data_IF_839784054507
#
_entry.id   IF_839784054507
#
_cell.length_a   1.000
_cell.length_b   1.000
_cell.length_c   1.000
_cell.angle_alpha   90.00
_cell.angle_beta   90.00
_cell.angle_gamma   90.00
#
_symmetry.space_group_name_H-M   'P 1'
#
loop_
_entity.id
_entity.type
_entity.pdbx_description
1 polymer ?
#
# COMPACT_ATOMS: atom_id res chain seq x y z
N UNK A 1 -7.64 23.51 6.08
CA UNK A 1 -7.45 23.57 5.10
C UNK A 1 -6.50 21.95 4.35
N UNK A 2 -7.13 21.12 3.27
CA UNK A 2 -6.39 19.60 2.88
C UNK A 2 -5.73 20.44 1.61
N UNK A 3 -4.32 19.76 1.81
CA UNK A 3 -3.40 19.66 1.06
C UNK A 3 -2.49 18.45 0.25
N UNK A 4 -2.09 18.25 -0.30
CA UNK A 4 -1.33 16.86 -0.71
C UNK A 4 -0.18 17.16 -1.04
N UNK A 5 0.71 16.16 -0.40
CA UNK A 5 2.29 16.20 -0.48
C UNK A 5 3.22 14.64 -0.74
N UNK A 6 2.49 14.44 -2.46
CA UNK A 6 3.39 13.11 -2.74
C UNK A 6 2.14 12.31 -2.46
N UNK A 7 2.88 11.19 -1.63
CA UNK A 7 1.48 10.13 -1.21
C UNK A 7 0.83 9.97 0.26
N UNK A 8 1.09 11.89 0.96
CA UNK A 8 0.03 12.23 2.01
C UNK A 8 -0.48 13.07 1.51
N UNK A 9 -1.91 12.84 2.07
CA UNK A 9 -3.14 14.34 2.16
C UNK A 9 -2.37 14.81 3.46
N UNK A 10 -2.42 15.95 3.87
CA UNK A 10 -2.43 17.09 5.21
C UNK A 10 -3.75 17.31 5.37
N UNK A 11 -4.41 17.90 6.44
CA UNK A 11 -5.23 18.80 6.77
C UNK A 11 -4.48 19.81 7.92
N UNK A 12 -4.37 21.12 7.78
CA UNK A 12 -3.96 22.03 8.47
C UNK A 12 -5.30 23.15 9.21
N UNK A 13 -5.43 23.01 10.59
CA UNK A 13 -6.62 24.08 10.82
C UNK A 13 -6.20 25.56 10.52
N UNK A 14 -7.37 25.51 10.06
CA UNK A 14 -7.27 27.40 9.70
C UNK A 14 -7.90 28.17 10.58
N UNK A 15 -8.72 28.07 11.55
CA UNK A 15 -9.23 27.70 12.82
C UNK A 15 -8.86 26.99 14.02
N UNK A 16 -8.12 27.35 14.86
CA UNK A 16 -8.01 26.59 16.03
C UNK A 16 -8.58 26.50 17.43
N UNK A 17 -8.64 25.28 17.91
CA UNK A 17 -8.85 25.50 19.75
C UNK A 17 -7.67 25.49 20.53
N UNK A 18 -8.01 25.42 21.73
CA UNK A 18 -7.17 25.33 22.81
C UNK A 18 -6.36 24.02 22.77
N UNK A 19 -6.97 23.51 22.37
CA UNK A 19 -6.32 21.73 22.20
C UNK A 19 -5.33 21.71 20.87
N UNK A 20 -5.65 22.05 20.12
CA UNK A 20 -5.17 22.34 18.66
C UNK A 20 -5.14 23.41 18.00
N UNK A 21 -4.41 24.53 18.09
CA UNK A 21 -4.13 26.04 17.63
C UNK A 21 -4.01 26.04 16.31
N UNK A 22 -4.49 27.35 15.99
CA UNK A 22 -4.90 27.71 14.32
C UNK A 22 -3.33 27.51 13.36
N UNK A 23 -3.02 26.98 12.58
CA UNK A 23 -1.89 26.88 11.40
C UNK A 23 -1.34 25.31 11.83
N UNK A 24 -1.57 24.65 12.89
CA UNK A 24 -1.44 23.11 13.50
C UNK A 24 -2.04 22.11 12.24
N UNK A 25 -1.29 21.31 12.12
CA UNK A 25 -1.73 19.89 11.51
C UNK A 25 -2.35 19.12 12.24
N UNK A 26 -3.94 18.70 12.28
CA UNK A 26 -4.88 18.12 12.95
C UNK A 26 -5.24 17.05 12.59
N UNK A 27 -4.66 16.40 10.45
CA UNK A 27 -5.00 15.65 10.11
C UNK A 27 -4.03 15.10 9.17
N UNK A 28 -3.44 13.81 9.24
CA UNK A 28 -2.50 13.43 7.95
C UNK A 28 -3.08 11.95 7.91
N UNK A 29 -3.13 12.15 6.27
CA UNK A 29 -4.02 10.15 5.55
C UNK A 29 -3.06 10.17 4.89
N UNK A 30 -2.81 9.05 5.25
CA UNK A 30 -1.91 8.27 4.52
C UNK A 30 -2.52 7.82 2.78
N UNK A 31 -2.47 7.97 1.36
CA UNK A 31 -2.92 7.41 0.76
C UNK A 31 -2.54 6.40 -0.37
N UNK A 32 -1.41 5.79 0.02
CA UNK A 32 -0.66 3.95 0.17
C UNK A 32 -1.66 3.13 0.48
N UNK A 33 -2.38 3.29 2.14
CA UNK A 33 -2.76 2.19 2.76
C UNK A 33 -4.06 2.43 2.73
N UNK A 34 -4.62 2.00 1.90
CA UNK A 34 -6.26 1.91 1.77
C UNK A 34 -6.99 0.92 2.50
N UNK A 35 -7.85 1.31 3.26
CA UNK A 35 -8.70 0.39 4.59
C UNK A 35 -10.11 -0.34 2.94
N UNK A 36 -10.33 -1.22 3.29
CA UNK A 36 -11.53 -1.80 2.39
C UNK A 36 -12.25 -1.87 3.30
N UNK A 37 -13.57 -0.87 2.86
CA UNK A 37 -14.92 -1.23 4.52
C UNK A 37 -15.57 -2.43 3.88
N UNK A 38 -15.89 -2.81 5.01
CA UNK A 38 -16.61 -4.28 4.86
C UNK A 38 -18.20 -4.11 4.75
N UNK A 39 -19.34 -5.20 4.70
CA UNK A 39 -20.25 -4.82 4.62
C UNK A 39 -21.32 -4.35 6.09
N UNK A 40 -22.37 -3.47 6.05
CA UNK A 40 -23.09 -2.19 6.62
C UNK A 40 -23.46 -3.35 8.13
N UNK A 41 -23.20 -4.37 8.14
CA UNK A 41 -23.65 -5.06 9.56
C UNK A 41 -22.20 -5.42 10.37
N UNK A 42 -21.17 -5.43 9.68
CA UNK A 42 -19.67 -4.97 9.91
C UNK A 42 -19.27 -3.98 10.36
N UNK A 43 -19.66 -2.76 9.47
CA UNK A 43 -19.38 -1.51 9.88
C UNK A 43 -19.98 -0.97 11.19
N UNK A 44 -21.18 -1.68 11.24
CA UNK A 44 -22.02 -1.30 12.91
C UNK A 44 -21.04 -1.87 14.09
N UNK A 45 -19.78 -3.15 13.96
CA UNK A 45 -19.39 -3.64 14.74
C UNK A 45 -18.03 -2.81 14.95
N UNK A 46 -17.84 -2.29 15.91
CA UNK A 46 -16.43 -0.96 16.50
C UNK A 46 -15.31 -1.78 16.28
N UNK A 47 -15.64 -3.50 16.96
CA UNK A 47 -14.10 -3.79 17.48
C UNK A 47 -13.95 -3.94 15.98
N UNK A 48 -14.72 -4.30 14.90
CA UNK A 48 -14.23 -4.60 13.35
C UNK A 48 -13.41 -3.67 12.53
N UNK A 49 -14.02 -2.68 12.89
CA UNK A 49 -13.56 -1.69 12.49
C UNK A 49 -12.05 -1.23 12.95
N UNK A 50 -12.00 -1.07 14.39
CA UNK A 50 -10.56 -1.20 15.25
C UNK A 50 -9.50 -1.87 15.06
N UNK A 51 -10.37 -3.47 14.71
CA UNK A 51 -8.64 -4.40 14.41
C UNK A 51 -8.16 -4.19 13.13
N UNK A 52 -9.24 -3.86 11.86
CA UNK A 52 -8.52 -3.31 10.26
C UNK A 52 -7.62 -2.43 10.56
N UNK A 53 -8.49 -1.39 11.41
CA UNK A 53 -7.38 0.64 10.98
C UNK A 53 -5.87 0.08 12.51
N UNK A 54 -5.73 -0.67 13.05
CA UNK A 54 -4.64 -1.30 13.56
C UNK A 54 -3.62 -2.24 13.10
N UNK A 55 -4.49 -3.23 11.84
CA UNK A 55 -3.24 -3.94 11.09
C UNK A 55 -2.84 -3.15 10.29
N UNK A 56 -3.79 -1.95 9.76
CA UNK A 56 -2.92 -0.99 8.90
C UNK A 56 -2.09 -0.12 9.46
N UNK A 57 -2.13 0.29 10.57
CA UNK A 57 -1.41 1.46 11.42
C UNK A 57 0.39 0.31 11.57
N UNK A 58 -0.41 -1.00 11.92
CA UNK A 58 1.08 -2.03 11.99
C UNK A 58 2.14 -1.99 10.97
N UNK A 59 1.21 -2.25 9.88
CA UNK A 59 1.56 -2.31 8.50
C UNK A 59 2.58 -1.11 8.15
N UNK A 60 2.08 -0.02 8.17
CA UNK A 60 2.32 1.70 8.02
C UNK A 60 3.89 1.54 8.92
N UNK A 61 3.55 1.16 10.63
CA UNK A 61 4.79 1.11 11.26
C UNK A 61 6.20 0.37 10.48
N UNK A 62 5.85 -0.89 10.43
CA UNK A 62 7.12 -2.01 9.42
C UNK A 62 7.33 -1.42 8.52
N UNK A 63 6.89 -0.98 7.40
CA UNK A 63 7.52 -0.59 6.18
C UNK A 63 7.98 0.50 6.38
N UNK A 64 7.87 1.85 7.48
CA UNK A 64 8.58 3.00 7.54
C UNK A 64 10.32 2.12 8.54
N UNK A 65 10.08 1.56 9.21
CA UNK A 65 11.21 0.76 10.24
C UNK A 65 12.20 0.12 9.18
N UNK A 66 11.93 -0.86 8.17
CA UNK A 66 12.48 -1.30 6.83
C UNK A 66 12.87 -0.18 6.14
N UNK A 67 12.27 1.27 5.81
CA UNK A 67 13.04 2.44 4.66
C UNK A 67 14.35 2.94 5.57
N UNK A 68 13.77 2.84 7.47
CA UNK A 68 15.20 3.41 8.26
C UNK A 68 16.03 2.58 8.32
N UNK A 69 16.12 1.40 8.37
CA UNK A 69 16.94 -0.03 8.31
C UNK A 69 17.65 -0.44 7.00
N UNK A 70 17.51 0.53 5.70
CA UNK A 70 18.07 0.14 4.65
C UNK A 70 19.38 -0.05 4.66
N UNK A 71 20.15 -0.79 3.98
CA UNK A 71 20.65 -1.99 3.79
C UNK A 71 22.02 -1.83 4.35
N UNK A 72 22.10 -2.37 5.90
CA UNK A 72 23.65 -2.39 6.51
C UNK A 72 23.86 -3.76 6.82
N UNK A 73 24.15 -4.98 5.90
CA UNK A 73 24.53 -6.06 5.87
C UNK A 73 25.63 -6.52 4.50
N UNK A 74 25.86 -6.24 3.91
CA UNK A 74 27.08 -6.45 2.65
C UNK A 74 28.04 -6.34 2.84
N UNK A 75 28.72 -6.21 4.39
CA UNK A 75 29.91 -5.97 4.19
C UNK A 75 31.43 -6.16 3.36
N UNK A 76 32.11 -5.39 3.14
CA UNK A 76 33.31 -5.18 2.79
C UNK A 76 33.45 -5.86 1.44
N UNK A 77 33.94 -5.32 0.47
CA UNK A 77 35.10 -5.49 -0.45
C UNK A 77 35.38 -4.03 -1.43
N UNK A 78 35.73 -2.85 -0.21
CA UNK A 78 37.27 -2.13 -1.02
C UNK A 78 38.67 -2.30 -0.29
N UNK A 79 39.03 -2.78 -2.68
CA UNK A 79 40.09 -2.39 -2.63
C UNK A 79 40.57 -3.00 -3.96
N UNK A 80 40.56 -1.99 -4.99
CA UNK A 80 41.95 -1.20 -6.14
C UNK A 80 42.50 -2.54 -6.29
N UNK A 81 42.52 -3.08 -7.19
CA UNK A 81 43.86 -3.26 -8.38
C UNK A 81 43.70 -3.26 -9.97
N UNK A 82 43.95 -1.84 -10.38
CA UNK A 82 44.13 -2.00 -11.87
C UNK A 82 45.32 -3.08 -12.25
N UNK A 83 44.87 -4.23 -13.56
CA UNK A 83 45.93 -4.57 -14.42
C UNK A 83 45.69 -5.05 -15.36
N UNK A 84 45.38 -4.59 -16.19
CA UNK A 84 45.59 -5.18 -17.95
C UNK A 84 45.03 -6.38 -18.79
N UNK A 85 44.86 -6.35 -20.33
CA UNK A 85 44.18 -6.99 -20.68
C UNK A 85 45.00 -8.04 -21.15
N UNK A 86 44.70 -9.37 -21.71
CA UNK A 86 45.24 -10.26 -22.54
C UNK A 86 45.05 -11.60 -23.33
N UNK A 87 44.11 -11.12 -24.44
CA UNK A 87 43.67 -12.50 -25.64
C UNK A 87 43.94 -13.60 -25.12
N UNK A 88 42.61 -14.19 -26.13
CA UNK A 88 42.33 -15.76 -26.84
C UNK A 88 43.93 -16.05 -27.23
N UNK A 89 43.89 -16.97 -28.05
CA UNK A 89 42.75 -18.17 -28.62
C UNK A 89 42.57 -19.42 -28.72
N UNK A 90 41.37 -19.98 -28.80
CA UNK A 90 40.98 -21.04 -29.86
C UNK A 90 41.33 -22.62 -28.93
N UNK A 91 40.18 -23.75 -29.31
CA UNK A 91 39.15 -24.32 -30.31
C UNK A 91 39.16 -25.77 -29.44
N UNK A 92 37.78 -26.65 -30.43
CA UNK A 92 36.07 -25.99 -30.82
C UNK A 92 35.31 -27.45 -29.96
N UNK A 93 34.46 -27.41 -30.09
CA UNK A 93 32.78 -28.15 -30.46
C UNK A 93 32.87 -29.24 -30.12
N UNK A 94 31.59 -30.17 -30.02
CA UNK A 94 30.88 -31.00 -29.86
C UNK A 94 29.57 -31.30 -29.21
N UNK A 95 28.49 -31.37 -29.32
CA UNK A 95 27.49 -31.05 -30.35
C UNK A 95 25.90 -30.86 -29.86
N UNK A 96 25.10 -30.64 -30.59
CA UNK A 96 24.35 -30.19 -30.35
C UNK A 96 23.06 -31.98 -30.54
N UNK A 97 21.99 -32.09 -30.81
CA UNK A 97 20.78 -31.45 -29.97
C UNK A 97 19.64 -32.72 -29.34
N UNK A 98 18.80 -32.13 -28.53
CA UNK A 98 17.66 -33.42 -28.97
C UNK A 98 16.37 -32.93 -28.34
N UNK A 99 15.81 -32.34 -29.49
CA UNK A 99 14.40 -31.46 -29.40
C UNK A 99 13.31 -32.87 -28.87
N UNK A 100 12.27 -32.47 -27.86
CA UNK A 100 10.87 -32.84 -28.34
C UNK A 100 9.88 -32.04 -27.81
N UNK A 101 9.40 -30.97 -28.68
CA UNK A 101 8.18 -31.43 -28.94
C UNK A 101 7.09 -31.61 -27.58
N UNK A 102 6.24 -30.31 -27.14
CA UNK A 102 4.61 -30.25 -27.17
C UNK A 102 4.33 -28.98 -26.48
N UNK A 103 4.35 -28.14 -27.33
CA UNK A 103 3.04 -27.12 -26.86
C UNK A 103 1.62 -27.86 -26.87
N UNK A 104 0.43 -26.66 -26.43
CA UNK A 104 -0.31 -26.12 -25.59
C UNK A 104 -1.11 -26.73 -24.61
N UNK A 105 -1.15 -26.61 -23.65
CA UNK A 105 -1.93 -26.65 -21.72
C UNK A 105 -2.86 -25.40 -21.72
N UNK A 106 -3.92 -25.39 -22.31
CA UNK A 106 -4.56 -24.83 -21.92
C UNK A 106 -5.44 -25.32 -20.16
N UNK A 107 -4.83 -24.58 -19.23
CA UNK A 107 -5.12 -24.71 -17.98
C UNK A 107 -5.66 -23.17 -17.77
N UNK A 108 -6.95 -22.81 -17.92
CA UNK A 108 -7.65 -21.72 -17.16
C UNK A 108 -6.93 -21.19 -15.51
N UNK A 109 -6.14 -19.78 -15.92
CA UNK A 109 -6.52 -18.56 -15.30
C UNK A 109 -7.56 -18.46 -14.27
N UNK A 110 -7.92 -18.85 -13.21
CA UNK A 110 -8.82 -18.79 -12.29
C UNK A 110 -8.80 -17.18 -12.37
N UNK A 111 -9.33 -16.14 -13.60
CA UNK A 111 -9.54 -14.83 -13.31
C UNK A 111 -10.15 -14.92 -11.76
N UNK A 112 -9.82 -14.57 -10.84
CA UNK A 112 -10.05 -13.30 -9.50
C UNK A 112 -10.70 -12.67 -10.10
N UNK A 113 -11.99 -12.59 -9.94
CA UNK A 113 -13.07 -11.74 -10.26
C UNK A 113 -12.39 -10.43 -9.72
N UNK A 114 -11.63 -9.23 -9.97
CA UNK A 114 -11.56 -7.95 -9.57
C UNK A 114 -13.32 -7.79 -10.00
N UNK A 115 -13.92 -7.60 -9.16
CA UNK A 115 -14.79 -7.00 -8.94
C UNK A 115 -14.48 -5.73 -9.40
N UNK A 116 -15.31 -5.16 -10.64
CA UNK A 116 -15.68 -4.02 -11.23
C UNK A 116 -16.00 -3.14 -9.98
N UNK A 117 -14.43 -2.29 -9.70
CA UNK A 117 -14.55 -1.05 -9.29
C UNK A 117 -15.94 -0.35 -9.18
N UNK A 118 -17.09 -0.11 -8.72
CA UNK A 118 -18.02 0.68 -9.22
C UNK A 118 -17.87 1.62 -9.21
N UNK A 119 -16.99 2.40 -10.51
CA UNK A 119 -16.60 3.86 -10.46
C UNK A 119 -17.20 4.93 -10.74
N UNK A 120 -18.13 5.11 -9.14
CA UNK A 120 -19.37 6.33 -10.01
C UNK A 120 -20.34 5.96 -8.42
N UNK A 121 -20.40 5.13 -8.09
CA UNK A 121 -21.82 4.26 -7.18
C UNK A 121 -20.94 4.24 -5.63
N UNK A 122 -20.98 4.94 -4.89
CA UNK A 122 -20.86 4.76 -3.64
C UNK A 122 -20.95 3.87 -2.60
N UNK A 123 -20.49 3.18 -1.58
CA UNK A 123 -20.89 2.21 -1.04
C UNK A 123 -21.66 2.49 -0.02
N UNK A 124 -22.53 1.88 0.82
CA UNK A 124 -23.19 1.73 2.04
C UNK A 124 -22.18 2.70 3.07
N UNK A 125 -22.18 3.23 4.16
CA UNK A 125 -21.77 3.14 5.17
C UNK A 125 -22.93 3.80 6.45
N UNK A 126 -22.26 3.34 7.28
CA UNK A 126 -22.67 3.28 8.85
C UNK A 126 -21.94 3.91 9.65
N UNK A 127 -22.03 4.58 10.64
CA UNK A 127 -21.36 4.85 11.76
C UNK A 127 -21.26 3.37 13.30
N UNK A 128 -20.20 2.77 13.51
CA UNK A 128 -20.31 1.84 14.40
C UNK A 128 -21.40 2.19 15.70
N UNK A 129 -21.64 1.42 16.13
CA UNK A 129 -22.05 1.17 17.35
C UNK A 129 -20.83 2.21 18.97
N UNK A 130 -21.84 2.91 19.24
CA UNK A 130 -21.15 3.62 20.24
C UNK A 130 -19.71 4.71 19.53
N UNK A 131 -20.05 4.76 18.79
CA UNK A 131 -19.22 6.24 18.45
C UNK A 131 -20.49 7.07 17.89
N UNK A 132 -20.34 8.51 18.27
CA UNK A 132 -20.81 9.24 18.46
C UNK A 132 -20.84 10.16 17.45
N UNK A 133 -21.49 11.07 16.31
CA UNK A 133 -21.13 12.19 16.21
C UNK A 133 -22.04 13.03 16.40
N UNK A 134 -21.50 14.66 15.76
CA UNK A 134 -22.17 15.75 16.16
C UNK A 134 -23.41 16.07 15.33
N UNK A 135 -23.40 15.39 13.91
CA UNK A 135 -24.20 15.57 12.82
C UNK A 135 -24.64 14.31 12.88
N UNK A 136 -25.81 14.25 12.49
CA UNK A 136 -27.18 13.30 12.23
C UNK A 136 -26.83 12.67 11.33
N UNK A 137 -27.12 13.96 10.16
CA UNK A 137 -27.21 13.41 8.30
C UNK A 137 -26.41 13.90 7.72
N UNK A 138 -24.90 12.70 8.19
CA UNK A 138 -23.68 12.20 7.26
C UNK A 138 -24.85 11.44 6.31
N UNK A 139 -24.08 11.95 5.35
CA UNK A 139 -24.14 10.77 4.07
C UNK A 139 -24.15 9.23 4.20
N UNK A 140 -24.69 8.69 4.33
CA UNK A 140 -25.21 7.19 3.86
C UNK A 140 -24.13 6.40 2.94
N UNK A 141 -23.46 6.94 2.43
CA UNK A 141 -22.53 6.53 1.22
C UNK A 141 -21.18 6.87 1.22
N UNK A 142 -20.25 5.84 1.00
CA UNK A 142 -18.55 6.72 0.92
C UNK A 142 -18.48 6.10 -0.34
N UNK A 143 -17.14 7.22 -0.87
CA UNK A 143 -16.67 6.96 -1.98
C UNK A 143 -15.19 6.99 -1.47
N UNK A 144 -14.67 5.78 -2.20
CA UNK A 144 -12.82 5.91 -2.06
C UNK A 144 -12.40 6.00 -3.12
N UNK A 145 -10.77 6.60 -3.15
CA UNK A 145 -10.28 7.12 -4.49
C UNK A 145 -9.22 6.26 -4.03
#
# INVERSE_FOLDING_TARGET
MLSFHGKHARATKITGDPNIPAGQQTVEIDLMHRIQLPDVENLRNFNELSRIVLEVREQVRQEQQQQEEGPEDGERHSQQSPREPQQDPAQPNMGLPTEKDREPGDRGAAAAEEQPAQSGQGQPFVLPVGVSSRNEDYPRTCRMW
#
